data_IF_847955768362
#
_entry.id   IF_847955768362
#
_cell.length_a   1.000
_cell.length_b   1.000
_cell.length_c   1.000
_cell.angle_alpha   90.00
_cell.angle_beta   90.00
_cell.angle_gamma   90.00
#
_symmetry.space_group_name_H-M   'P 1'
#
loop_
_entity.id
_entity.type
_entity.pdbx_description
1 polymer ?
#
# COMPACT_ATOMS: atom_id res chain seq x y z
N UNK A 1 0.17 12.18 10.69
CA UNK A 1 1.27 10.41 10.99
C UNK A 1 1.04 10.40 12.84
N UNK A 2 0.65 10.72 13.76
CA UNK A 2 0.98 10.43 15.22
C UNK A 2 0.12 8.86 15.46
N UNK A 3 -1.11 8.80 14.05
CA UNK A 3 -1.38 7.00 14.25
C UNK A 3 -0.62 6.00 14.49
N UNK A 4 0.18 6.88 12.98
CA UNK A 4 1.12 5.51 13.04
C UNK A 4 2.67 5.34 13.88
N UNK A 5 3.17 6.47 14.94
CA UNK A 5 3.28 6.15 15.91
C UNK A 5 2.55 5.44 17.54
N UNK A 6 1.37 5.87 17.33
CA UNK A 6 0.55 4.93 18.11
C UNK A 6 0.35 3.68 18.11
N UNK A 7 0.32 3.19 16.61
CA UNK A 7 0.73 1.55 16.54
C UNK A 7 2.20 1.14 17.00
N UNK A 8 3.00 2.27 16.47
CA UNK A 8 4.34 1.66 17.11
C UNK A 8 4.48 1.43 18.71
N UNK A 9 4.14 2.00 19.27
CA UNK A 9 4.25 2.17 20.26
C UNK A 9 2.96 1.21 21.34
N UNK A 10 1.91 0.89 20.34
CA UNK A 10 1.48 -0.16 21.02
C UNK A 10 1.79 -1.63 20.45
N UNK A 11 2.47 -1.89 19.51
CA UNK A 11 3.16 -3.08 19.92
C UNK A 11 4.34 -3.24 20.71
N UNK A 12 5.30 -2.26 20.69
CA UNK A 12 6.42 -2.42 21.57
C UNK A 12 5.62 -2.48 22.99
N UNK A 13 4.38 -2.11 23.82
CA UNK A 13 3.82 -2.01 24.70
C UNK A 13 2.85 -3.73 25.37
N UNK A 14 2.29 -3.79 23.67
CA UNK A 14 1.18 -5.04 24.08
C UNK A 14 1.67 -5.80 23.50
N UNK A 15 2.59 -6.12 22.70
CA UNK A 15 3.02 -7.13 21.14
C UNK A 15 3.51 -8.31 22.61
N UNK A 16 3.07 -9.34 21.48
CA UNK A 16 3.17 -10.48 22.14
C UNK A 16 4.42 -11.50 21.14
N UNK A 17 5.76 -11.91 21.65
CA UNK A 17 6.33 -12.32 20.91
C UNK A 17 6.18 -13.62 20.32
N UNK A 18 6.56 -13.76 19.06
CA UNK A 18 6.07 -14.62 18.02
C UNK A 18 7.28 -15.30 17.60
N UNK A 19 7.31 -16.69 17.21
CA UNK A 19 8.19 -17.17 16.25
C UNK A 19 7.48 -16.86 15.03
N UNK A 20 8.69 -16.49 13.68
CA UNK A 20 8.07 -16.36 12.08
C UNK A 20 9.02 -17.28 11.21
N UNK A 21 8.00 -17.66 10.27
CA UNK A 21 8.77 -17.96 9.24
C UNK A 21 10.44 -17.66 8.87
N UNK A 22 10.78 -16.56 9.13
CA UNK A 22 12.38 -16.02 8.97
C UNK A 22 13.11 -16.12 9.76
N UNK A 23 12.66 -17.03 11.02
CA UNK A 23 13.35 -16.98 12.21
C UNK A 23 13.80 -15.71 12.97
N UNK A 24 13.51 -14.92 12.57
CA UNK A 24 13.75 -13.33 13.29
C UNK A 24 13.49 -13.50 14.65
N UNK A 25 12.01 -13.59 14.32
CA UNK A 25 11.26 -13.25 15.56
C UNK A 25 10.32 -11.83 15.64
N UNK A 26 9.09 -12.13 16.29
CA UNK A 26 8.27 -10.37 15.94
C UNK A 26 7.72 -10.24 17.61
N UNK A 27 6.84 -9.16 17.82
CA UNK A 27 6.42 -8.71 18.59
C UNK A 27 5.35 -8.50 17.84
N UNK A 28 4.21 -8.84 18.15
CA UNK A 28 2.77 -8.76 17.57
C UNK A 28 1.59 -8.81 18.19
N UNK A 29 0.64 -7.49 17.71
CA UNK A 29 -0.89 -7.46 17.80
C UNK A 29 -1.63 -7.67 16.87
N UNK A 30 -2.94 -8.46 17.51
CA UNK A 30 -4.16 -9.23 16.57
C UNK A 30 -4.96 -7.67 16.31
N UNK A 31 -5.58 -7.20 14.91
CA UNK A 31 -6.11 -5.96 14.92
C UNK A 31 -5.68 -4.80 15.65
N UNK A 32 -6.00 -3.72 14.66
CA UNK A 32 -5.81 -2.40 14.70
C UNK A 32 -6.33 -1.48 13.68
N UNK A 33 -6.12 -0.35 13.63
CA UNK A 33 -6.68 0.06 12.75
C UNK A 33 -6.67 1.52 12.98
N UNK A 34 -5.75 2.39 11.73
CA UNK A 34 -5.85 3.58 11.55
C UNK A 34 -6.58 4.59 10.16
N UNK A 35 -6.57 6.00 10.43
CA UNK A 35 -7.78 6.51 9.34
C UNK A 35 -6.58 8.31 9.35
N UNK A 36 -6.50 8.51 8.11
CA UNK A 36 -6.02 9.66 7.63
C UNK A 36 -6.59 10.61 6.82
N UNK A 37 -7.53 11.64 7.44
CA UNK A 37 -7.92 12.60 6.26
C UNK A 37 -7.01 13.02 5.14
N UNK A 38 -7.15 12.21 4.20
CA UNK A 38 -6.43 12.94 3.20
C UNK A 38 -6.25 14.52 2.47
N UNK A 39 -7.34 15.03 3.05
CA UNK A 39 -7.75 16.45 2.83
C UNK A 39 -6.73 16.78 3.63
N UNK A 40 -6.48 16.87 4.94
CA UNK A 40 -5.28 17.21 5.57
C UNK A 40 -3.66 17.36 5.15
N UNK A 41 -3.90 16.49 3.79
CA UNK A 41 -1.99 16.33 3.78
C UNK A 41 -1.97 14.91 2.93
N UNK A 42 -1.03 14.54 2.21
CA UNK A 42 -0.23 13.30 2.47
C UNK A 42 -0.11 12.57 2.63
N UNK A 43 -0.46 11.45 3.50
CA UNK A 43 0.37 10.59 4.83
C UNK A 43 1.44 9.85 4.66
N UNK A 44 2.44 10.75 4.38
CA UNK A 44 4.21 9.98 4.25
C UNK A 44 4.51 10.58 5.45
N UNK A 45 5.09 9.43 5.67
CA UNK A 45 5.92 9.08 6.62
C UNK A 45 6.89 10.27 6.89
N UNK A 46 6.98 10.99 7.83
CA UNK A 46 8.19 12.38 8.13
C UNK A 46 9.12 12.02 9.33
N UNK A 47 8.90 10.85 10.26
CA UNK A 47 9.95 10.73 11.02
C UNK A 47 11.01 10.07 10.16
N UNK A 48 11.29 9.27 9.18
CA UNK A 48 12.27 9.12 8.83
C UNK A 48 11.94 9.06 7.47
N UNK A 49 12.40 9.10 6.66
CA UNK A 49 12.80 8.96 4.92
C UNK A 49 12.23 7.71 4.18
N UNK A 50 11.19 7.98 3.30
CA UNK A 50 10.71 7.03 2.32
C UNK A 50 11.45 7.01 1.09
N UNK A 51 11.26 6.11 0.46
CA UNK A 51 12.01 6.07 -1.10
C UNK A 51 10.50 6.61 -1.72
N UNK A 52 10.23 7.40 -2.05
CA UNK A 52 8.87 7.66 -3.35
C UNK A 52 8.91 6.96 -4.50
N UNK A 53 10.07 6.80 -4.64
CA UNK A 53 10.27 6.30 -6.15
C UNK A 53 9.83 4.91 -6.36
N UNK A 54 10.39 4.17 -5.53
CA UNK A 54 9.67 2.94 -5.47
C UNK A 54 8.28 2.80 -4.68
N UNK A 55 7.38 3.48 -3.84
CA UNK A 55 5.87 3.60 -3.66
C UNK A 55 5.14 4.12 -5.30
N UNK A 56 6.01 5.01 -5.39
CA UNK A 56 5.21 5.01 -7.29
C UNK A 56 4.80 4.20 -8.21
N UNK A 57 6.39 3.81 -8.41
CA UNK A 57 6.57 2.56 -9.47
C UNK A 57 6.03 1.64 -9.34
N UNK A 58 5.98 0.96 -8.23
CA UNK A 58 5.18 -0.15 -7.27
C UNK A 58 3.31 -0.22 -7.52
N UNK A 59 3.22 0.93 -7.14
CA UNK A 59 1.75 1.15 -7.96
C UNK A 59 0.99 1.68 -8.80
N UNK A 60 1.74 2.22 -9.88
CA UNK A 60 2.08 1.84 -11.45
C UNK A 60 2.15 0.48 -12.22
N UNK A 61 2.84 0.07 -11.27
CA UNK A 61 3.13 -1.58 -12.02
C UNK A 61 2.10 -2.51 -11.42
N UNK A 62 1.58 -2.68 -10.07
CA UNK A 62 0.55 -3.21 -9.89
C UNK A 62 -1.26 -2.71 -11.25
N UNK A 63 -1.27 -1.34 -11.18
CA UNK A 63 -2.32 -0.69 -12.10
C UNK A 63 -1.22 -1.75 -13.43
N UNK A 64 -0.64 -1.89 -14.06
CA UNK A 64 -0.45 -1.99 -15.10
C UNK A 64 -0.90 -3.82 -15.43
N UNK A 65 -1.10 -4.25 -14.41
CA UNK A 65 -1.44 -6.07 -13.98
C UNK A 65 -0.34 -6.54 -14.30
N UNK A 66 1.01 -5.83 -14.01
CA UNK A 66 1.92 -6.98 -14.53
C UNK A 66 2.74 -7.67 -13.17
N UNK A 67 3.52 -8.86 -13.28
CA UNK A 67 4.22 -9.06 -12.08
C UNK A 67 5.72 -10.10 -12.55
N UNK A 68 6.03 -8.97 -13.72
CA UNK A 68 7.75 -9.25 -13.56
C UNK A 68 8.20 -7.77 -13.37
N UNK A 69 9.43 -8.42 -12.53
CA UNK A 69 10.38 -7.34 -12.14
C UNK A 69 11.14 -6.18 -12.67
N UNK A 70 10.87 -6.70 -14.56
CA UNK A 70 11.60 -5.92 -15.22
C UNK A 70 11.36 -4.76 -14.92
N UNK A 71 10.29 -3.66 -15.43
CA UNK A 71 9.89 -2.01 -15.32
C UNK A 71 9.93 -1.95 -13.85
N UNK A 72 10.32 -2.24 -12.88
CA UNK A 72 10.40 -2.17 -11.53
C UNK A 72 11.78 -1.82 -11.96
N UNK A 73 13.08 -3.04 -12.11
CA UNK A 73 14.59 -2.64 -11.88
C UNK A 73 14.88 -1.46 -13.85
N UNK A 74 14.42 -2.08 -14.39
CA UNK A 74 14.26 -0.42 -15.19
C UNK A 74 14.60 1.07 -14.76
N UNK A 75 13.33 1.42 -13.71
CA UNK A 75 13.22 2.39 -12.94
C UNK A 75 13.97 2.33 -11.45
N UNK A 76 14.68 1.51 -11.37
CA UNK A 76 15.74 1.52 -10.71
C UNK A 76 15.12 1.62 -8.76
N UNK A 77 14.06 0.35 -8.81
CA UNK A 77 13.27 -0.47 -8.07
C UNK A 77 13.67 -1.45 -7.76
N UNK A 78 14.01 -2.35 -6.73
CA UNK A 78 14.65 -3.18 -6.39
C UNK A 78 14.02 -3.88 -5.15
N UNK A 79 12.51 -3.63 -4.62
CA UNK A 79 11.90 -4.02 -3.45
C UNK A 79 11.24 -5.11 -3.83
N UNK A 80 11.06 -5.55 -4.70
CA UNK A 80 10.90 -7.49 -4.87
C UNK A 80 12.17 -8.34 -5.71
N UNK A 81 13.04 -7.92 -5.72
CA UNK A 81 14.27 -8.89 -6.34
C UNK A 81 14.26 -9.79 -5.39
N UNK A 82 14.23 -9.86 -4.38
CA UNK A 82 14.71 -11.22 -3.24
C UNK A 82 13.43 -12.51 -3.55
N UNK A 83 12.50 -11.93 -4.17
CA UNK A 83 11.37 -12.55 -4.39
C UNK A 83 11.05 -13.32 -5.59
N UNK A 84 11.55 -12.95 -6.62
CA UNK A 84 11.65 -12.90 -8.11
C UNK A 84 12.26 -13.80 -8.81
N UNK A 85 11.44 -14.98 -9.62
CA UNK A 85 12.51 -16.27 -9.85
C UNK A 85 13.61 -15.55 -10.95
N UNK A 86 14.09 -16.68 -11.40
CA UNK A 86 15.45 -16.73 -12.74
C UNK A 86 15.18 -15.43 -13.94
N UNK A 87 14.00 -15.35 -13.95
CA UNK A 87 13.37 -14.81 -15.39
C UNK A 87 12.43 -13.28 -15.08
N UNK A 88 12.33 -13.07 -13.57
CA UNK A 88 11.90 -11.78 -12.86
C UNK A 88 10.76 -12.04 -12.95
N UNK A 89 9.73 -12.96 -12.92
CA UNK A 89 8.42 -13.39 -12.26
C UNK A 89 8.07 -13.68 -11.12
N UNK A 90 7.28 -13.06 -10.50
CA UNK A 90 6.29 -13.39 -8.67
C UNK A 90 5.54 -14.44 -9.17
N UNK A 91 4.65 -15.06 -10.49
CA UNK A 91 3.39 -15.58 -10.46
C UNK A 91 2.55 -14.48 -10.23
N UNK A 92 1.18 -14.90 -10.11
CA UNK A 92 -0.41 -13.90 -10.14
C UNK A 92 -0.19 -13.51 -8.77
N UNK A 93 0.66 -12.25 -8.26
CA UNK A 93 0.61 -11.83 -6.96
C UNK A 93 -0.38 -10.33 -7.49
N UNK A 94 -0.74 -9.45 -7.11
CA UNK A 94 -1.49 -8.58 -6.81
C UNK A 94 -1.88 -7.55 -8.11
N UNK A 95 -0.98 -7.35 -8.73
CA UNK A 95 -1.47 -6.73 -10.21
C UNK A 95 -2.05 -7.58 -11.27
N UNK A 96 -1.81 -8.77 -11.14
CA UNK A 96 -2.49 -9.43 -11.59
C UNK A 96 -3.88 -10.43 -11.10
N UNK A 97 -4.28 -10.32 -9.97
CA UNK A 97 -5.39 -10.82 -9.09
C UNK A 97 -6.54 -8.84 -9.71
N UNK A 98 -5.53 -7.99 -9.51
CA UNK A 98 -6.35 -6.80 -9.61
C UNK A 98 -6.44 -6.38 -10.99
N UNK A 99 -6.06 -7.29 -11.67
CA UNK A 99 -6.84 -6.82 -13.23
C UNK A 99 -7.20 -7.82 -14.24
N UNK A 100 -6.30 -9.21 -13.87
CA UNK A 100 -6.70 -10.07 -14.58
C UNK A 100 -6.97 -11.64 -13.51
N UNK A 101 -8.33 -11.88 -12.90
CA UNK A 101 -8.69 -12.27 -11.99
C UNK A 101 -9.28 -13.42 -12.79
N UNK A 102 -9.13 -14.80 -12.62
CA UNK A 102 -10.08 -16.06 -13.63
C UNK A 102 -11.10 -15.65 -13.42
N UNK A 103 -12.29 -15.48 -14.36
CA UNK A 103 -14.03 -15.80 -14.08
C UNK A 103 -14.14 -17.03 -14.05
N UNK A 104 -13.28 -18.17 -14.18
CA UNK A 104 -14.43 -19.91 -14.43
C UNK A 104 -14.48 -20.35 -15.80
N UNK A 105 -14.48 -19.14 -16.28
CA UNK A 105 -15.32 -19.54 -18.13
C UNK A 105 -14.08 -19.42 -18.95
N UNK A 106 -12.66 -19.35 -19.09
CA UNK A 106 -11.82 -19.11 -19.94
C UNK A 106 -11.29 -17.60 -19.91
N UNK A 107 -12.47 -16.73 -19.55
CA UNK A 107 -12.25 -15.38 -19.19
C UNK A 107 -11.41 -14.24 -17.97
N UNK A 108 -11.06 -13.21 -18.35
CA UNK A 108 -10.97 -12.48 -16.84
C UNK A 108 -11.78 -11.43 -16.32
N UNK A 109 -11.32 -10.89 -15.17
CA UNK A 109 -11.98 -9.62 -14.58
C UNK A 109 -10.98 -8.81 -14.12
N UNK A 110 -10.94 -7.53 -15.22
CA UNK A 110 -10.45 -6.43 -14.59
C UNK A 110 -10.74 -5.82 -13.41
N UNK A 111 -10.65 -6.15 -12.12
CA UNK A 111 -11.57 -5.66 -10.76
C UNK A 111 -11.06 -4.37 -10.78
N UNK A 112 -9.86 -3.37 -11.08
CA UNK A 112 -9.97 -2.08 -11.12
C UNK A 112 -10.77 -1.31 -12.09
N UNK A 113 -11.01 -1.78 -13.46
CA UNK A 113 -11.57 -1.12 -14.59
C UNK A 113 -13.03 -1.04 -14.03
N UNK A 114 -13.38 -2.22 -13.50
CA UNK A 114 -14.89 -2.34 -13.30
C UNK A 114 -15.54 -1.45 -11.60
N UNK A 115 -14.36 -1.56 -10.84
CA UNK A 115 -14.19 -0.66 -9.62
C UNK A 115 -14.57 0.74 -10.32
N UNK A 116 -13.69 1.40 -11.04
CA UNK A 116 -13.65 2.83 -11.65
C UNK A 116 -14.93 3.12 -12.57
N UNK A 117 -15.58 2.21 -13.42
CA UNK A 117 -16.58 2.50 -13.66
C UNK A 117 -17.67 2.40 -13.18
N UNK A 118 -17.57 1.23 -11.79
CA UNK A 118 -18.83 1.40 -10.77
C UNK A 118 -19.32 2.38 -10.13
N UNK A 119 -18.20 3.67 -9.80
CA UNK A 119 -17.97 4.40 -9.02
C UNK A 119 -18.12 6.07 -9.70
N UNK A 120 -18.48 5.86 -10.84
CA UNK A 120 -18.94 6.52 -11.57
C UNK A 120 -20.48 6.42 -12.15
N UNK A 121 -20.65 5.33 -12.34
CA UNK A 121 -22.08 4.71 -12.66
C UNK A 121 -23.70 4.61 -11.56
N UNK A 122 -22.63 3.99 -10.02
CA UNK A 122 -23.04 4.20 -8.87
C UNK A 122 -22.04 4.24 -8.05
N UNK A 123 -21.96 5.97 -7.22
CA UNK A 123 -20.72 5.91 -6.06
C UNK A 123 -21.51 5.31 -4.86
N UNK A 124 -23.04 5.54 -4.54
CA UNK A 124 -23.32 4.54 -3.70
C UNK A 124 -23.25 3.53 -3.46
N UNK A 125 -22.57 1.94 -4.42
CA UNK A 125 -22.55 0.59 -4.34
C UNK A 125 -21.63 0.90 -2.83
N UNK A 126 -21.97 -0.60 -2.24
CA UNK A 126 -21.78 -1.29 -1.22
C UNK A 126 -20.99 -2.32 -1.81
N UNK A 127 -20.01 -2.39 -3.39
CA UNK A 127 -19.51 -3.51 -3.67
C UNK A 127 -18.30 -3.00 -4.55
N UNK A 128 -17.78 -1.82 -4.48
CA UNK A 128 -16.83 -1.04 -4.65
C UNK A 128 -15.24 -2.45 -4.18
N UNK A 129 -15.02 -3.40 -4.16
CA UNK A 129 -13.90 -3.86 -3.22
C UNK A 129 -13.25 -4.64 -4.53
N UNK A 130 -11.79 -4.34 -4.12
CA UNK A 130 -10.66 -5.32 -4.83
C UNK A 130 -10.07 -6.26 -4.31
N UNK A 131 -9.66 -7.41 -4.60
CA UNK A 131 -9.55 -8.76 -3.73
C UNK A 131 -8.07 -9.06 -4.64
N UNK A 132 -7.06 -9.14 -3.78
CA UNK A 132 -5.70 -9.74 -4.19
C UNK A 132 -5.47 -10.96 -3.70
N UNK A 133 -6.53 -11.35 -2.82
CA UNK A 133 -6.03 -12.88 -1.77
C UNK A 133 -7.34 -13.99 -2.72
N UNK A 134 -6.94 -15.12 -3.75
CA UNK A 134 -7.06 -15.64 -4.50
C UNK A 134 -6.85 -17.11 -3.96
N UNK A 135 -7.31 -18.07 -3.30
CA UNK A 135 -6.84 -19.18 -2.43
C UNK A 135 -6.78 -20.40 -2.96
N UNK A 136 -6.97 -20.44 -5.00
CA UNK A 136 -6.34 -21.10 -5.71
C UNK A 136 -5.08 -20.86 -6.08
N UNK A 137 -5.00 -19.49 -6.54
CA UNK A 137 -3.78 -18.91 -7.01
C UNK A 137 -1.98 -18.57 -5.56
N UNK A 138 -2.96 -18.68 -4.26
CA UNK A 138 -1.37 -18.25 -3.25
C UNK A 138 -0.63 -19.28 -3.52
N UNK A 139 -0.86 -20.61 -3.72
CA UNK A 139 0.27 -21.54 -3.76
C UNK A 139 0.98 -21.85 -5.02
N UNK A 140 0.84 -20.71 -5.46
CA UNK A 140 1.87 -20.24 -6.72
C UNK A 140 2.37 -18.68 -6.73
N UNK A 141 1.93 -18.17 -5.98
CA UNK A 141 2.60 -16.99 -5.52
C UNK A 141 4.20 -16.97 -5.54
N UNK A 142 4.86 -15.92 -5.80
CA UNK A 142 6.09 -15.88 -4.85
C UNK A 142 6.08 -15.54 -3.74
N UNK A 143 5.18 -14.26 -3.12
CA UNK A 143 4.80 -14.18 -1.89
C UNK A 143 2.98 -13.75 -2.03
N UNK A 144 2.34 -14.34 -0.86
CA UNK A 144 1.15 -14.26 -0.57
C UNK A 144 0.86 -12.81 -0.16
N UNK A 145 -0.62 -12.69 -0.83
CA UNK A 145 -0.82 -11.05 -0.72
C UNK A 145 -0.66 -10.67 0.78
N UNK A 146 0.03 -9.71 1.45
CA UNK A 146 -0.29 -9.31 2.61
C UNK A 146 -1.12 -7.92 3.11
N UNK A 147 -1.18 -7.29 2.10
CA UNK A 147 -2.67 -6.45 1.69
C UNK A 147 -3.65 -7.11 0.60
N UNK A 148 -4.84 -7.52 1.60
CA UNK A 148 -5.64 -8.78 0.88
C UNK A 148 -6.73 -8.44 -0.19
N UNK A 149 -7.61 -7.27 0.59
CA UNK A 149 -8.27 -6.62 -0.01
C UNK A 149 -8.51 -4.85 0.52
N UNK A 150 -9.39 -4.20 -0.44
CA UNK A 150 -9.43 -3.01 -0.73
C UNK A 150 -11.31 -2.29 -0.79
N UNK A 151 -11.95 -1.59 0.27
CA UNK A 151 -13.15 -0.82 -0.52
C UNK A 151 -12.98 0.22 -0.86
N UNK A 152 -13.86 1.05 -0.98
CA UNK A 152 -13.89 2.29 -1.20
C UNK A 152 -15.24 2.46 -1.10
N UNK A 153 -15.44 3.63 -0.78
CA UNK A 153 -17.03 4.49 -0.37
C UNK A 153 -17.08 5.75 -0.81
N UNK A 154 -18.03 6.27 -1.27
CA UNK A 154 -18.43 7.72 -1.78
C UNK A 154 -19.01 7.87 -0.48
N UNK A 155 -19.14 9.35 0.15
CA UNK A 155 -20.17 10.25 0.88
C UNK A 155 -19.86 12.28 0.30
N UNK A 156 -20.56 12.47 0.29
CA UNK A 156 -20.51 14.22 0.11
C UNK A 156 -19.35 14.43 -0.94
N UNK A 157 -19.59 13.74 -2.18
CA UNK A 157 -18.43 13.97 -3.06
C UNK A 157 -16.78 13.53 -2.98
N UNK A 158 -16.26 12.84 -1.59
CA UNK A 158 -15.36 12.42 -1.29
C UNK A 158 -15.53 10.79 -1.42
N UNK A 159 -13.95 10.89 -2.04
CA UNK A 159 -13.99 9.05 -2.02
C UNK A 159 -12.45 8.89 -0.92
N UNK A 160 -13.64 7.40 -0.38
CA UNK A 160 -12.92 6.90 0.91
C UNK A 160 -11.98 5.70 0.49
N UNK A 161 -11.00 5.17 1.30
CA UNK A 161 -10.73 3.89 0.76
C UNK A 161 -10.60 3.24 1.99
N UNK A 162 -10.67 1.74 1.98
CA UNK A 162 -10.16 0.89 3.30
C UNK A 162 -10.07 0.13 2.95
N UNK A 163 -8.40 -0.43 3.41
CA UNK A 163 -7.01 -1.92 3.40
C UNK A 163 -7.34 -2.58 4.51
N UNK A 164 -7.59 -3.90 4.30
CA UNK A 164 -7.41 -4.45 4.99
C UNK A 164 -6.37 -5.36 4.58
N UNK A 165 -5.09 -5.53 5.36
CA UNK A 165 -3.54 -6.05 5.68
C UNK A 165 -3.86 -7.09 6.48
N UNK A 166 -3.75 -8.50 6.38
CA UNK A 166 -3.63 -9.57 6.66
C UNK A 166 -2.17 -9.74 7.64
N UNK A 167 -1.00 -9.37 7.49
CA UNK A 167 0.02 -9.43 7.67
C UNK A 167 0.95 -8.04 7.51
N UNK A 168 1.19 -7.52 8.42
CA UNK A 168 2.06 -5.90 8.82
C UNK A 168 3.09 -5.64 9.08
N UNK A 169 4.28 -5.58 8.29
CA UNK A 169 5.79 -5.22 8.72
C UNK A 169 5.57 -3.71 9.54
N UNK A 170 5.38 -3.50 10.64
CA UNK A 170 5.05 -1.78 10.89
C UNK A 170 6.14 -1.36 10.40
N UNK A 171 7.44 -1.54 10.73
CA UNK A 171 8.25 -0.61 10.41
C UNK A 171 8.95 -0.27 8.95
N UNK A 172 9.16 -1.22 7.96
CA UNK A 172 9.96 -1.37 6.91
C UNK A 172 8.32 -1.26 5.89
N UNK A 173 7.16 -1.94 5.96
CA UNK A 173 6.14 -1.82 5.11
C UNK A 173 4.96 -1.31 5.20
N UNK A 174 4.73 -0.78 6.29
CA UNK A 174 3.54 -0.50 7.03
C UNK A 174 3.86 1.09 5.82
N UNK A 175 4.44 1.73 6.07
CA UNK A 175 4.54 3.47 5.94
C UNK A 175 4.71 3.38 4.23
N UNK A 176 4.73 2.72 3.41
CA UNK A 176 4.97 2.16 2.27
C UNK A 176 3.36 2.14 1.80
N UNK A 177 2.85 1.29 2.67
CA UNK A 177 1.43 0.71 2.00
C UNK A 177 0.25 1.66 2.27
N UNK A 178 0.57 2.62 3.42
CA UNK A 178 -0.03 4.24 3.85
C UNK A 178 0.35 5.11 2.21
N UNK A 179 1.08 5.18 2.05
CA UNK A 179 1.71 5.94 0.87
C UNK A 179 0.95 5.63 -0.32
N UNK A 180 1.38 4.59 -0.71
CA UNK A 180 0.57 3.27 -1.76
C UNK A 180 -0.81 3.90 -2.09
N UNK A 181 -1.93 3.39 -0.87
CA UNK A 181 -3.14 3.65 -0.93
C UNK A 181 -3.43 4.59 -0.86
N UNK A 182 -3.40 5.75 0.04
CA UNK A 182 -3.60 7.13 0.10
C UNK A 182 -3.44 7.77 -1.95
N UNK A 183 -2.03 7.38 -2.35
CA UNK A 183 -2.34 7.67 -3.85
C UNK A 183 -3.26 7.22 -4.73
N UNK A 184 -3.38 5.67 -4.69
CA UNK A 184 -4.12 5.24 -5.27
C UNK A 184 -5.38 6.11 -5.03
N UNK A 185 -6.08 5.90 -3.89
CA UNK A 185 -7.23 6.94 -3.31
C UNK A 185 -7.35 8.22 -4.06
N UNK A 186 -6.26 8.86 -3.95
CA UNK A 186 -6.41 10.11 -5.14
C UNK A 186 -6.75 10.15 -6.55
N UNK A 187 -5.54 9.08 -7.35
CA UNK A 187 -5.62 8.71 -8.37
C UNK A 187 -6.75 8.43 -9.10
N UNK A 188 -7.82 7.73 -8.11
CA UNK A 188 -9.21 7.33 -8.14
C UNK A 188 -10.05 8.87 -8.43
N UNK A 189 -10.08 8.87 -7.11
CA UNK A 189 -10.93 10.30 -7.10
C UNK A 189 -10.99 11.02 -8.12
N UNK A 190 -9.62 11.69 -8.56
CA UNK A 190 -9.20 12.55 -9.64
C UNK A 190 -10.28 11.63 -11.13
N UNK A 191 -9.71 10.67 -11.01
CA UNK A 191 -10.23 10.06 -12.39
C UNK A 191 -12.28 10.19 -12.94
N UNK A 192 -12.58 9.95 -11.54
CA UNK A 192 -14.28 9.56 -10.97
C UNK A 192 -14.86 10.87 -10.78
N UNK A 193 -14.13 12.03 -11.08
CA UNK A 193 -14.43 13.57 -10.57
C UNK A 193 -14.85 13.83 -8.68
N UNK A 194 -14.27 13.25 -8.10
CA UNK A 194 -14.55 12.60 -6.85
C UNK A 194 -13.04 13.27 -6.15
N UNK A 195 -13.49 14.12 -4.85
CA UNK A 195 -12.65 14.66 -3.84
C UNK A 195 -11.64 13.00 -3.10
N UNK A 196 -10.64 13.58 -3.00
CA UNK A 196 -9.93 12.21 -1.62
C UNK A 196 -10.46 12.76 -0.27
N UNK A 197 -11.22 11.55 0.26
CA UNK A 197 -11.71 11.40 1.49
C UNK A 197 -10.56 11.04 2.40
N UNK A 198 -11.25 9.89 2.67
CA UNK A 198 -10.58 9.39 4.52
C UNK A 198 -9.28 7.97 3.69
N UNK A 199 -8.06 7.63 4.20
CA UNK A 199 -8.00 6.50 4.00
C UNK A 199 -7.82 5.39 5.48
N UNK A 200 -8.47 4.79 5.71
CA UNK A 200 -8.43 3.91 6.74
C UNK A 200 -7.86 2.39 6.57
N UNK A 201 -6.85 2.10 6.97
CA UNK A 201 -6.08 1.35 7.02
C UNK A 201 -5.94 0.04 8.29
N UNK A 202 -6.80 -0.87 8.32
CA UNK A 202 -7.02 -2.08 9.47
C UNK A 202 -6.20 -3.60 8.66
N UNK A 203 -5.76 -3.78 9.87
CA UNK A 203 -4.77 -4.63 10.14
C UNK A 203 -5.07 -5.91 10.78
N UNK A 204 -3.77 -6.96 10.40
CA UNK A 204 -4.96 -8.85 10.99
C UNK A 204 -3.45 -8.70 12.10
N UNK A 205 -2.35 -9.40 11.54
CA UNK A 205 -0.89 -9.35 12.43
C UNK A 205 -0.26 -8.25 12.22
N UNK A 206 -0.60 -7.00 13.54
CA UNK A 206 0.74 -6.25 13.30
C UNK A 206 1.88 -6.25 13.75
N UNK A 207 3.20 -5.99 13.57
CA UNK A 207 3.99 -6.70 14.18
C UNK A 207 5.62 -5.97 13.60
N UNK A 208 6.33 -6.13 14.79
CA UNK A 208 7.27 -5.30 14.80
C UNK A 208 8.91 -6.49 14.31
N UNK A 209 9.35 -6.73 13.64
CA UNK A 209 10.72 -7.45 13.96
C UNK A 209 11.22 -7.38 15.12
N UNK A 210 12.06 -8.44 15.79
CA UNK A 210 12.68 -7.91 17.24
C UNK A 210 14.55 -7.56 16.14
N UNK A 211 14.56 -7.64 15.31
CA UNK A 211 15.64 -7.09 15.18
C UNK A 211 16.13 -5.39 14.27
N UNK A 212 14.70 -4.95 14.38
CA UNK A 212 13.78 -3.30 14.04
C UNK A 212 13.87 -2.84 15.17
N UNK A 213 13.88 -3.45 16.38
CA UNK A 213 13.69 -2.69 17.41
C UNK A 213 14.24 -1.27 17.80
N UNK A 214 15.51 -1.47 17.87
CA UNK A 214 16.46 -0.06 17.68
C UNK A 214 15.77 1.05 17.06
N UNK A 215 15.84 0.35 15.78
CA UNK A 215 15.23 1.69 14.57
C UNK A 215 13.80 2.00 14.72
N UNK A 216 13.03 1.49 15.79
CA UNK A 216 11.64 1.61 15.90
C UNK A 216 11.85 3.05 17.26
N UNK A 217 12.84 2.12 18.25
CA UNK A 217 13.42 3.32 19.78
C UNK A 217 13.42 4.85 18.29
N UNK A 218 14.55 4.58 17.79
CA UNK A 218 14.88 5.84 16.87
C UNK A 218 14.27 6.56 16.15
N UNK A 219 12.96 5.76 15.49
CA UNK A 219 11.98 6.35 15.01
C UNK A 219 11.14 7.02 15.88
N UNK A 220 10.88 6.60 17.10
CA UNK A 220 9.83 7.49 17.91
C UNK A 220 10.41 8.38 18.74
N UNK A 221 11.86 8.63 19.02
CA UNK A 221 12.38 9.71 19.83
C UNK A 221 12.30 10.94 18.61
N UNK A 222 12.10 10.89 17.28
CA UNK A 222 11.60 11.96 16.15
C UNK A 222 10.18 12.58 16.31
N UNK A 223 10.10 13.97 16.29
CA UNK A 223 9.38 14.41 16.77
C UNK A 223 8.77 14.24 15.06
N UNK A 224 7.22 14.15 14.78
CA UNK A 224 6.76 14.01 13.50
C UNK A 224 6.97 15.51 12.54
N UNK A 225 6.78 15.92 11.42
CA UNK A 225 6.60 17.05 10.55
C UNK A 225 5.44 17.51 9.96
N UNK A 226 5.25 18.47 9.33
CA UNK A 226 4.34 18.73 8.43
C UNK A 226 4.14 17.72 7.50
N UNK A 227 2.84 17.51 6.94
CA UNK A 227 2.75 16.71 6.09
C UNK A 227 2.99 17.19 4.81
N UNK A 228 3.45 16.41 3.29
CA UNK A 228 3.35 17.03 2.40
C UNK A 228 2.48 17.22 1.50
N UNK A 229 2.22 18.02 0.81
CA UNK A 229 0.92 17.62 -0.72
C UNK A 229 1.31 16.93 -1.73
N UNK A 230 0.05 16.22 -2.16
CA UNK A 230 0.62 15.37 -3.46
C UNK A 230 -0.50 16.02 -4.72
N UNK A 231 0.51 16.40 -5.75
CA UNK A 231 0.16 17.09 -6.98
C UNK A 231 -0.01 16.20 -8.13
N UNK A 232 -1.26 15.82 -8.44
CA UNK A 232 -1.13 14.94 -10.14
C UNK A 232 -1.60 15.67 -11.04
N UNK A 233 -1.00 15.49 -12.29
CA UNK A 233 -1.75 15.99 -13.26
C UNK A 233 -3.01 16.11 -13.68
N UNK A 234 -3.46 17.31 -13.59
CA UNK A 234 -5.16 17.54 -13.66
C UNK A 234 -5.07 16.83 -14.96
N UNK A 235 -4.69 16.85 -16.17
CA UNK A 235 -5.34 16.89 -17.42
C UNK A 235 -4.83 15.02 -17.58
N UNK A 236 -4.82 14.24 -16.73
CA UNK A 236 -4.84 12.65 -16.88
C UNK A 236 -6.16 12.50 -16.11
N UNK A 237 -7.11 11.51 -16.91
CA UNK A 237 -8.38 11.25 -17.04
C UNK A 237 -8.56 9.66 -17.25
N UNK A 238 -7.71 8.93 -16.97
CA UNK A 238 -7.67 7.66 -17.20
C UNK A 238 -6.65 6.85 -16.41
N UNK A 239 -7.12 6.08 -15.34
CA UNK A 239 -6.46 5.73 -14.34
C UNK A 239 -5.00 5.38 -14.73
N UNK A 240 -5.40 3.98 -15.71
CA UNK A 240 -4.07 3.54 -16.65
C UNK A 240 -3.07 4.32 -17.19
N UNK A 241 -3.60 5.38 -17.59
CA UNK A 241 -2.33 6.67 -18.18
C UNK A 241 -1.43 7.18 -17.22
N UNK A 242 -1.72 7.24 -16.00
CA UNK A 242 -1.02 7.73 -15.07
C UNK A 242 0.45 7.19 -15.48
N UNK A 243 1.48 8.16 -15.19
CA UNK A 243 2.68 7.72 -15.44
C UNK A 243 3.90 8.90 -14.02
N UNK A 244 4.93 8.46 -13.71
CA UNK A 244 5.89 8.39 -12.54
C UNK A 244 5.98 10.47 -12.97
N UNK A 245 6.00 10.72 -13.87
CA UNK A 245 6.02 12.29 -14.22
C UNK A 245 4.66 13.01 -13.84
N UNK A 246 3.85 12.47 -13.52
CA UNK A 246 2.39 12.92 -13.69
C UNK A 246 2.06 13.15 -11.94
N UNK A 247 2.95 12.53 -11.17
CA UNK A 247 2.84 12.42 -9.46
C UNK A 247 4.32 13.20 -9.05
N UNK A 248 3.86 14.45 -8.19
CA UNK A 248 5.02 15.02 -7.66
C UNK A 248 4.22 15.19 -6.15
N UNK A 249 5.49 15.05 -5.24
CA UNK A 249 5.04 15.38 -3.77
C UNK A 249 5.51 16.47 -3.06
N UNK A 250 4.93 17.34 -2.79
CA UNK A 250 5.65 18.96 -2.45
C UNK A 250 5.88 19.19 -1.25
N UNK A 251 6.59 19.51 -0.63
CA UNK A 251 7.28 20.00 1.07
C UNK A 251 7.33 18.77 1.66
N UNK A 252 7.70 17.45 1.34
CA UNK A 252 8.25 16.87 1.81
C UNK A 252 9.88 16.59 2.31
N UNK A 253 9.62 17.04 3.53
CA UNK A 253 10.96 17.29 4.65
C UNK A 253 11.00 16.32 5.63
N UNK A 254 11.22 15.03 5.45
CA UNK A 254 11.53 13.97 6.48
C UNK A 254 12.65 14.13 7.31
N UNK A 255 12.78 13.37 8.33
CA UNK A 255 13.68 13.18 9.14
C UNK A 255 14.85 12.07 8.35
N UNK A 256 16.48 11.81 8.58
CA UNK A 256 16.94 11.09 7.94
C UNK A 256 16.28 9.84 7.68
N UNK A 257 16.19 9.01 6.90
CA UNK A 257 16.68 7.10 6.48
C UNK A 257 16.83 6.71 7.85
N UNK A 258 16.36 5.64 8.25
CA UNK A 258 16.57 4.77 9.19
C UNK A 258 16.35 3.07 8.41
N UNK A 259 18.16 2.85 8.37
CA UNK A 259 18.09 1.69 8.05
C UNK A 259 17.90 0.29 8.46
N UNK A 260 16.99 -0.61 7.90
CA UNK A 260 17.49 -1.77 8.68
C UNK A 260 17.05 -3.02 7.14
N UNK A 261 17.32 -4.20 7.94
CA UNK A 261 17.25 -5.39 7.30
C UNK A 261 15.89 -6.08 6.93
N UNK A 262 15.32 -6.48 5.65
CA UNK A 262 14.64 -7.27 5.53
C UNK A 262 14.50 -8.61 6.29
N UNK A 263 13.24 -9.20 6.55
CA UNK A 263 13.28 -10.27 7.04
C UNK A 263 12.67 -11.06 5.95
N UNK A 264 13.54 -11.99 5.40
CA UNK A 264 13.09 -12.95 4.74
C UNK A 264 13.21 -14.48 4.87
#
# INVERSE_FOLDING_TARGET
MRNYHELLERVLREGTRKDDRTGTGTLSVFGHQMRFDLGEGFPLVTTKKLHLRSIIHELLWFLAGDTNIAYLKENGVSIWDEWADANGDLGPVYGHQWRSWPDGQGGVIDQIAQLVAEIRRNPDSRRLIVSAWNPADVPVMALPPCHCLFQFYVQNGRLSCQLYQRSADIFLGVPFNIASYALLTHMVAQVTGLEAGDFVHTFGDAHIYLNHLDQVHEQLSRAPRALPRLQLNPDVHDLFAFRFEDIAIEGYDPHPAIKAKVAV
#
